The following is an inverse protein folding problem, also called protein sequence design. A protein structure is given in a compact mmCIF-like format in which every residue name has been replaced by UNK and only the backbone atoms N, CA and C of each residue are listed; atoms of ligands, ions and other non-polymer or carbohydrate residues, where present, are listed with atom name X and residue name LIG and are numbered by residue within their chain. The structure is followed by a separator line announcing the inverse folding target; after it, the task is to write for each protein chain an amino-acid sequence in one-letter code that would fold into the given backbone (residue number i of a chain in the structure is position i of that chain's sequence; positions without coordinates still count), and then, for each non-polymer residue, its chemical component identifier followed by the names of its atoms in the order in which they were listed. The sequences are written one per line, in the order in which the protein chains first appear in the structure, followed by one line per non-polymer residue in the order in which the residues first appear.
data_IF_690628050314
#
_entry.id   IF_690628050314
#
_cell.length_a   1.000
_cell.length_b   1.000
_cell.length_c   1.000
_cell.angle_alpha   90.00
_cell.angle_beta   90.00
_cell.angle_gamma   90.00
#
_symmetry.space_group_name_H-M   'P 1'
#
loop_
_entity.id
_entity.type
_entity.pdbx_description
1 polymer ?
#
# COMPACT_ATOMS: atom_id res chain seq x y z
N UNK A 1 3.62 17.73 -12.38
CA UNK A 1 4.93 18.43 -12.46
C UNK A 1 6.09 17.31 -11.99
N UNK A 2 7.51 17.65 -13.04
CA UNK A 2 8.47 16.76 -12.55
C UNK A 2 9.39 17.63 -11.82
N UNK A 3 9.54 17.28 -10.47
CA UNK A 3 10.76 17.86 -9.44
C UNK A 3 12.10 16.98 -9.97
N UNK A 4 13.05 17.79 -9.60
CA UNK A 4 14.44 17.38 -9.79
C UNK A 4 15.12 17.43 -8.24
N UNK A 5 15.56 16.37 -7.90
CA UNK A 5 16.50 16.57 -6.37
C UNK A 5 17.70 15.80 -6.63
N UNK A 6 19.29 16.55 -6.18
CA UNK A 6 19.88 16.06 -6.48
C UNK A 6 20.34 15.33 -4.69
N UNK A 7 20.53 13.70 -4.82
CA UNK A 7 20.33 13.01 -4.37
C UNK A 7 21.68 11.98 -4.13
N UNK A 8 22.42 11.19 -3.18
CA UNK A 8 23.45 10.12 -3.24
C UNK A 8 23.29 9.19 -2.16
N UNK A 9 22.76 7.75 -2.66
CA UNK A 9 22.17 6.76 -2.18
C UNK A 9 22.95 6.12 -1.19
N UNK A 10 24.33 6.05 -1.84
CA UNK A 10 25.73 5.49 -1.20
C UNK A 10 25.89 6.28 0.22
N UNK A 11 26.14 7.62 -0.09
CA UNK A 11 26.50 8.83 1.39
C UNK A 11 25.82 9.18 2.04
N UNK A 12 24.12 8.42 2.03
CA UNK A 12 22.86 9.32 2.64
C UNK A 12 22.91 10.69 2.12
N UNK A 13 22.88 11.44 1.14
CA UNK A 13 22.91 13.04 1.10
C UNK A 13 21.32 13.13 0.47
N UNK A 14 21.52 14.41 1.38
CA UNK A 14 19.74 14.83 0.85
C UNK A 14 18.47 13.56 1.08
N UNK A 15 18.54 12.77 2.08
CA UNK A 15 17.11 11.86 2.10
C UNK A 15 16.35 12.12 2.75
N UNK A 16 17.06 12.38 4.06
CA UNK A 16 15.57 12.07 5.33
C UNK A 16 15.85 13.62 6.12
N UNK A 17 16.70 13.77 6.57
CA UNK A 17 17.40 15.14 7.67
C UNK A 17 17.34 16.12 7.29
N UNK A 18 16.67 17.49 7.31
CA UNK A 18 16.63 18.63 6.92
C UNK A 18 17.44 18.81 8.23
N UNK A 19 18.61 18.50 8.67
CA UNK A 19 19.47 18.98 9.46
C UNK A 19 20.93 18.01 8.98
N UNK A 20 21.21 17.06 8.43
CA UNK A 20 22.75 16.48 8.44
C UNK A 20 23.11 17.33 6.99
N UNK A 21 24.04 17.90 7.48
CA UNK A 21 24.40 19.12 6.21
C UNK A 21 24.92 18.15 5.19
N UNK A 22 24.05 18.38 3.84
CA UNK A 22 24.41 18.06 2.29
C UNK A 22 26.15 18.11 2.44
N UNK A 23 26.53 17.24 1.87
CA UNK A 23 28.20 17.98 1.85
C UNK A 23 28.04 19.02 1.10
N UNK A 24 29.35 19.70 1.56
CA UNK A 24 29.14 21.26 1.47
C UNK A 24 29.19 21.66 0.29
N UNK A 25 29.31 20.86 -1.24
CA UNK A 25 29.76 21.14 -2.41
C UNK A 25 28.11 21.56 -2.44
N UNK A 26 27.49 20.61 -2.06
CA UNK A 26 25.75 20.82 -2.99
C UNK A 26 25.23 21.67 -1.70
N UNK A 27 25.00 22.17 -0.71
CA UNK A 27 24.51 23.29 -0.17
C UNK A 27 25.08 24.64 -0.60
N UNK A 28 26.07 24.59 -0.96
CA UNK A 28 26.45 25.71 -1.95
C UNK A 28 25.52 26.31 -3.08
N UNK A 29 25.06 25.33 -3.57
CA UNK A 29 24.32 25.60 -4.91
C UNK A 29 22.94 24.84 -4.86
N UNK A 30 22.36 24.07 -4.01
CA UNK A 30 21.74 23.72 -3.65
C UNK A 30 20.66 23.97 -2.46
N UNK A 31 19.52 24.71 -2.72
CA UNK A 31 18.47 25.50 -1.22
C UNK A 31 17.10 24.67 -1.52
N UNK A 32 17.11 23.38 -2.19
CA UNK A 32 15.40 22.96 -2.22
C UNK A 32 15.71 22.19 -1.43
N UNK A 33 14.10 21.11 -1.16
CA UNK A 33 14.05 20.20 -0.24
C UNK A 33 14.57 19.17 -0.38
N UNK A 34 14.71 18.23 0.69
CA UNK A 34 14.90 16.85 0.61
C UNK A 34 14.55 16.22 -0.20
N UNK A 35 15.04 14.70 -0.17
CA UNK A 35 14.51 13.81 -1.27
C UNK A 35 12.63 13.45 -0.22
N UNK A 36 12.62 13.38 0.42
CA UNK A 36 11.28 12.86 1.92
C UNK A 36 10.82 14.03 1.73
N UNK A 37 11.41 15.39 2.08
CA UNK A 37 10.18 16.04 1.94
C UNK A 37 9.57 16.85 0.37
N UNK A 38 10.42 16.42 -0.46
CA UNK A 38 9.82 16.46 -2.18
C UNK A 38 8.37 15.63 -2.48
N UNK A 39 8.60 14.21 -1.32
CA UNK A 39 7.76 13.03 -1.56
C UNK A 39 6.26 13.70 -0.94
N UNK A 40 6.60 14.37 0.18
CA UNK A 40 5.34 14.56 1.08
C UNK A 40 4.82 15.71 0.76
N UNK A 41 5.62 16.92 0.19
CA UNK A 41 5.05 17.82 -0.88
C UNK A 41 3.95 17.30 -1.96
N UNK A 42 3.95 15.99 -2.71
CA UNK A 42 3.11 15.46 -3.62
C UNK A 42 1.86 15.11 -2.99
N UNK A 43 1.19 16.09 -3.83
CA UNK A 43 -0.41 15.93 -3.36
C UNK A 43 -1.34 14.53 -3.47
N UNK A 44 -1.97 14.36 -2.25
CA UNK A 44 -2.57 13.01 -1.89
C UNK A 44 -3.28 12.77 -2.95
N UNK A 45 -3.32 11.53 -3.66
CA UNK A 45 -4.17 11.43 -4.63
C UNK A 45 -5.70 10.73 -4.38
N UNK A 46 -6.75 11.19 -4.34
CA UNK A 46 -7.73 10.97 -3.82
C UNK A 46 -8.13 9.14 -4.42
N UNK A 47 -8.88 8.67 -3.15
CA UNK A 47 -8.96 7.39 -2.81
C UNK A 47 -10.07 6.83 -3.97
N UNK A 48 -10.75 7.92 -4.36
CA UNK A 48 -11.80 7.72 -5.36
C UNK A 48 -13.67 7.81 -4.80
N UNK A 49 -14.14 8.03 -5.31
CA UNK A 49 -15.72 8.00 -5.14
C UNK A 49 -16.13 6.35 -4.52
N UNK A 50 -16.85 5.98 -4.29
CA UNK A 50 -17.18 4.63 -4.04
C UNK A 50 -17.54 3.88 -5.51
N UNK A 51 -16.67 2.69 -5.87
CA UNK A 51 -16.90 2.30 -7.05
C UNK A 51 -17.15 0.49 -6.94
N UNK A 52 -17.46 -0.16 -7.45
CA UNK A 52 -17.35 -1.31 -7.20
C UNK A 52 -16.17 -1.83 -7.15
N UNK A 53 -16.15 -3.00 -5.86
CA UNK A 53 -14.79 -3.87 -6.17
C UNK A 53 -13.91 -4.67 -7.21
N UNK A 54 -12.55 -4.07 -7.19
CA UNK A 54 -11.61 -4.43 -8.20
C UNK A 54 -10.11 -4.65 -7.63
N UNK A 55 -9.92 -5.79 -7.40
CA UNK A 55 -8.42 -6.08 -6.96
C UNK A 55 -7.94 -7.15 -8.17
N UNK A 56 -6.87 -6.54 -8.73
CA UNK A 56 -6.01 -7.66 -9.84
C UNK A 56 -5.14 -8.49 -9.15
N UNK A 57 -5.27 -9.65 -8.88
CA UNK A 57 -4.12 -10.30 -8.53
C UNK A 57 -2.93 -10.23 -8.75
N UNK A 58 -2.09 -9.68 -7.97
CA UNK A 58 -0.51 -9.57 -8.36
C UNK A 58 0.29 -10.95 -8.11
N UNK A 59 -0.21 -11.84 -6.67
CA UNK A 59 0.78 -12.88 -6.67
C UNK A 59 -0.07 -13.91 -5.59
N UNK A 60 -0.42 -14.87 -5.71
CA UNK A 60 -1.02 -16.16 -5.56
C UNK A 60 -0.48 -16.90 -4.06
N UNK A 61 -0.63 -17.02 -2.75
CA UNK A 61 0.61 -17.53 -1.67
C UNK A 61 -0.58 -18.93 -1.42
N UNK A 62 0.33 -19.72 -1.82
CA UNK A 62 -0.56 -21.20 -1.32
C UNK A 62 0.01 -21.53 -0.13
N UNK A 63 -1.27 -21.70 1.11
CA UNK A 63 -0.93 -22.50 2.62
C UNK A 63 -0.65 -21.31 3.45
N UNK A 64 -0.46 -20.06 3.53
CA UNK A 64 -1.03 -19.22 4.44
C UNK A 64 -1.78 -19.86 5.72
N UNK A 65 -1.32 -20.38 6.82
CA UNK A 65 -2.46 -20.84 7.89
C UNK A 65 -3.75 -19.60 8.16
N UNK A 66 -3.34 -18.36 8.07
CA UNK A 66 -4.26 -17.35 8.67
C UNK A 66 -5.39 -17.01 7.03
N UNK A 67 -5.04 -16.89 6.27
CA UNK A 67 -5.73 -16.69 4.70
C UNK A 67 -6.19 -17.99 4.15
N UNK A 68 -5.70 -19.33 4.64
CA UNK A 68 -5.88 -20.38 3.46
C UNK A 68 -5.74 -20.77 2.32
N UNK A 69 -5.85 -21.93 1.83
CA UNK A 69 -5.18 -22.57 0.70
C UNK A 69 -4.86 -21.51 -0.68
N UNK A 70 -6.38 -20.94 -0.90
CA UNK A 70 -6.31 -19.89 -2.02
C UNK A 70 -6.36 -18.25 -1.34
N UNK A 71 -4.74 -18.31 -1.22
CA UNK A 71 -4.89 -16.70 -0.69
C UNK A 71 -3.87 -15.86 -1.96
N UNK A 72 -5.08 -14.90 -2.00
CA UNK A 72 -4.62 -13.68 -3.26
C UNK A 72 -3.86 -12.52 -2.82
N UNK A 73 -2.87 -12.50 -3.43
CA UNK A 73 -2.32 -10.40 -2.99
C UNK A 73 -2.31 -9.71 -3.78
N UNK A 74 -2.72 -8.57 -3.77
CA UNK A 74 -2.98 -7.67 -4.55
C UNK A 74 -3.26 -6.57 -4.41
N UNK A 75 -3.32 -5.28 -4.86
CA UNK A 75 -3.54 -3.87 -4.67
C UNK A 75 -4.93 -3.61 -5.09
N UNK A 76 -5.86 -3.06 -4.20
CA UNK A 76 -7.19 -2.50 -4.40
C UNK A 76 -7.04 -1.56 -5.19
N UNK A 77 -8.06 -1.67 -6.74
CA UNK A 77 -7.97 -0.47 -7.33
C UNK A 77 -9.43 0.37 -7.16
N UNK A 78 -10.23 -0.09 -6.72
CA UNK A 78 -11.66 0.55 -6.74
C UNK A 78 -12.45 -0.44 -5.45
N UNK A 79 -13.53 0.28 -4.62
CA UNK A 79 -14.35 -0.33 -3.80
C UNK A 79 -13.84 -0.90 -2.52
N UNK A 80 -14.23 -0.83 -1.86
CA UNK A 80 -14.04 -2.10 -0.45
C UNK A 80 -14.24 -3.62 -0.38
N UNK A 81 -13.36 -4.32 0.40
CA UNK A 81 -14.02 -5.49 1.03
C UNK A 81 -14.08 -5.81 2.37
N UNK A 82 -14.77 -6.57 3.10
CA UNK A 82 -14.76 -7.05 4.35
C UNK A 82 -15.28 -8.71 4.56
N UNK A 83 -14.00 -9.79 5.04
CA UNK A 83 -14.23 -10.75 6.02
C UNK A 83 -15.85 -10.75 5.55
N UNK A 84 -16.43 -11.87 5.12
CA UNK A 84 -17.27 -12.86 4.86
C UNK A 84 -18.41 -12.37 3.87
N UNK A 85 -17.62 -11.43 3.26
CA UNK A 85 -17.90 -11.38 1.92
C UNK A 85 -17.90 -11.97 0.34
N UNK A 86 -19.02 -11.85 -0.45
CA UNK A 86 -19.11 -13.13 -1.25
C UNK A 86 -18.22 -11.88 -2.35
N UNK A 87 -17.42 -12.30 -3.25
CA UNK A 87 -16.40 -12.17 -3.99
C UNK A 87 -16.63 -13.02 -5.54
N UNK A 88 -16.48 -12.15 -6.78
CA UNK A 88 -16.56 -13.07 -7.88
C UNK A 88 -15.47 -13.56 -8.33
N UNK A 89 -14.58 -14.01 -8.44
CA UNK A 89 -13.29 -14.45 -9.07
C UNK A 89 -13.42 -14.69 -10.89
N UNK A 90 -12.73 -13.68 -11.35
CA UNK A 90 -12.53 -13.66 -13.03
C UNK A 90 -10.95 -14.13 -13.36
N UNK A 91 -10.70 -14.88 -14.21
CA UNK A 91 -11.65 -14.88 -15.30
C UNK A 91 -12.48 -16.67 -15.09
N UNK A 92 -12.36 -16.89 -14.08
CA UNK A 92 -12.75 -18.75 -13.88
C UNK A 92 -14.16 -18.51 -13.33
N UNK A 93 -15.00 -17.05 -13.12
CA UNK A 93 -16.44 -16.81 -12.71
C UNK A 93 -16.76 -17.70 -11.52
N UNK A 94 -15.86 -18.12 -11.05
CA UNK A 94 -16.28 -18.59 -9.79
C UNK A 94 -16.19 -17.63 -8.68
N UNK A 95 -18.00 -17.99 -7.69
CA UNK A 95 -17.81 -17.30 -6.75
C UNK A 95 -17.48 -17.63 -5.40
N UNK A 96 -16.28 -16.69 -4.68
CA UNK A 96 -15.65 -17.27 -3.73
C UNK A 96 -16.13 -16.31 -2.14
N UNK A 97 -15.86 -16.83 -0.94
CA UNK A 97 -16.22 -16.33 0.42
C UNK A 97 -14.95 -15.46 0.90
N UNK A 98 -14.78 -14.38 1.52
CA UNK A 98 -13.58 -13.98 1.80
C UNK A 98 -13.63 -14.30 3.49
N UNK A 99 -12.43 -15.16 3.84
CA UNK A 99 -12.33 -15.76 5.15
C UNK A 99 -11.85 -14.91 5.90
N UNK A 100 -10.52 -14.47 5.36
CA UNK A 100 -9.92 -13.44 6.26
C UNK A 100 -9.08 -12.17 5.61
N UNK A 101 -8.70 -10.98 5.20
CA UNK A 101 -8.18 -9.99 4.79
C UNK A 101 -7.06 -9.50 5.68
N UNK A 102 -5.78 -9.47 5.52
CA UNK A 102 -4.48 -9.07 6.26
C UNK A 102 -3.98 -7.61 4.85
N UNK A 103 -3.42 -6.56 5.50
CA UNK A 103 -2.71 -5.51 4.69
C UNK A 103 -1.17 -6.25 4.30
N UNK A 104 -1.05 -6.04 3.55
CA UNK A 104 0.21 -6.52 2.70
C UNK A 104 1.66 -5.69 2.94
N UNK A 105 1.58 -5.36 4.10
CA UNK A 105 3.07 -4.43 4.52
C UNK A 105 2.60 -4.05 6.08
N UNK A 106 3.51 -4.39 6.78
CA UNK A 106 3.86 -3.91 8.35
C UNK A 106 3.59 -2.23 8.19
N UNK A 107 2.70 -1.73 8.92
CA UNK A 107 1.96 -0.61 8.73
C UNK A 107 2.80 0.44 9.02
N UNK A 108 4.14 1.02 8.38
CA UNK A 108 4.38 2.34 8.56
C UNK A 108 4.08 3.60 7.81
N UNK A 109 2.67 3.94 8.38
CA UNK A 109 2.16 5.48 7.93
C UNK A 109 1.42 6.04 9.35
N UNK A 110 1.85 6.21 10.56
CA UNK A 110 1.57 7.73 11.13
C UNK A 110 0.21 7.35 11.41
N UNK A 111 -0.49 6.15 12.39
CA UNK A 111 -1.82 6.15 13.19
C UNK A 111 -1.23 5.22 14.68
N UNK A 112 -1.81 6.07 15.14
CA UNK A 112 -1.67 5.03 17.05
C UNK A 112 -2.44 3.65 16.79
N UNK A 113 -1.78 2.81 17.10
CA UNK A 113 -1.98 1.20 17.35
C UNK A 113 -3.34 1.16 17.64
N UNK A 114 -4.23 0.49 16.81
CA UNK A 114 -5.66 -0.07 16.73
C UNK A 114 -5.19 -1.19 16.23
N UNK A 115 -5.52 -2.16 17.56
CA UNK A 115 -5.50 -4.07 17.38
C UNK A 115 -6.67 -3.94 16.18
N UNK A 116 -6.38 -5.15 15.10
CA UNK A 116 -7.19 -5.39 14.31
C UNK A 116 -8.21 -5.70 14.82
N UNK A 117 -9.60 -4.42 14.55
CA UNK A 117 -10.78 -4.57 14.90
C UNK A 117 -11.55 -5.83 13.86
N UNK A 118 -12.07 -6.71 14.78
CA UNK A 118 -13.18 -7.82 13.85
C UNK A 118 -14.08 -6.89 12.89
N UNK A 119 -14.16 -5.69 12.79
CA UNK A 119 -15.34 -5.11 11.56
C UNK A 119 -13.67 -3.92 10.77
N UNK A 120 -12.42 -4.16 10.02
CA UNK A 120 -11.52 -4.54 9.34
C UNK A 120 -12.38 -4.44 8.14
N UNK A 121 -12.64 -3.08 7.59
CA UNK A 121 -12.52 -2.91 6.17
C UNK A 121 -11.38 -2.06 5.69
N UNK A 122 -11.44 -2.89 4.11
CA UNK A 122 -9.80 -2.32 3.32
C UNK A 122 -10.87 -1.52 2.56
N UNK A 123 -10.05 -0.62 2.01
CA UNK A 123 -10.62 0.41 0.90
C UNK A 123 -9.85 0.42 -0.51
N UNK A 124 -9.89 1.11 -1.62
CA UNK A 124 -8.79 1.48 -3.38
C UNK A 124 -7.69 1.92 -2.62
N UNK A 125 -6.75 1.38 -2.90
CA UNK A 125 -5.83 2.08 -2.68
C UNK A 125 -4.67 1.06 -1.87
N UNK A 126 -5.05 0.16 -0.85
CA UNK A 126 -4.38 -0.35 -0.11
C UNK A 126 -3.80 -1.60 -0.55
N UNK A 127 -2.85 -2.21 -0.19
CA UNK A 127 -2.65 -3.54 -0.56
C UNK A 127 -2.80 -4.59 0.61
N UNK A 128 -3.27 -5.60 -0.34
CA UNK A 128 -4.13 -6.38 0.70
C UNK A 128 -4.00 -8.27 0.56
N UNK A 129 -3.82 -8.75 1.49
CA UNK A 129 -3.92 -10.27 1.12
C UNK A 129 -5.16 -10.86 1.62
N UNK A 130 -5.49 -11.74 0.57
CA UNK A 130 -7.30 -11.95 0.43
C UNK A 130 -7.14 -13.70 0.78
N UNK A 131 -8.41 -14.30 1.82
CA UNK A 131 -8.21 -15.39 1.83
C UNK A 131 -9.16 -15.57 1.44
N UNK A 132 -9.18 -16.86 0.24
CA UNK A 132 -10.65 -17.11 -0.52
C UNK A 132 -10.85 -18.50 0.00
N UNK A 133 -12.44 -18.92 0.47
CA UNK A 133 -12.88 -20.07 0.56
C UNK A 133 -14.02 -20.29 -0.48
N UNK A 134 -14.18 -21.50 -0.88
CA UNK A 134 -15.35 -21.91 -1.95
C UNK A 134 -14.20 -22.10 -3.56
N UNK A 135 -13.21 -21.78 -3.70
CA UNK A 135 -12.35 -21.89 -5.10
C UNK A 135 -11.62 -23.35 -4.92
#
# INVERSE_FOLDING_TARGET
AVRWVPVSGFAGGNLVLPGAPPPPALSAWWTGPTLAGAIDELPAVDRGAPRPLRLPVADVIPGSRTLGAAAVGGKMEAGMIRKGQKVLVMPAGVVATVRAVEASGGCGAGGTGSTPSPRACFFAGDAVDVGLDGV
#
